data_IF_685751758983
#
_entry.id   IF_685751758983
#
_cell.length_a   1.000
_cell.length_b   1.000
_cell.length_c   1.000
_cell.angle_alpha   90.00
_cell.angle_beta   90.00
_cell.angle_gamma   90.00
#
_symmetry.space_group_name_H-M   'P 1'
#
loop_
_entity.id
_entity.type
_entity.pdbx_description
1 polymer ?
#
# COMPACT_ATOMS: atom_id res chain seq x y z
N UNK A 1 -8.59 -15.83 -12.09
CA UNK A 1 -8.42 -14.46 -11.71
C UNK A 1 -7.35 -14.53 -10.43
N UNK A 2 -6.27 -15.24 -10.64
CA UNK A 2 -5.44 -14.87 -8.84
C UNK A 2 -4.93 -12.69 -8.95
N UNK A 3 -5.93 -12.05 -8.29
CA UNK A 3 -5.73 -10.93 -7.79
C UNK A 3 -4.57 -10.31 -7.34
N UNK A 4 -3.37 -9.92 -8.29
CA UNK A 4 -2.42 -9.24 -7.77
C UNK A 4 -3.05 -7.64 -7.91
N UNK A 5 -4.26 -7.52 -6.71
CA UNK A 5 -4.80 -6.77 -6.47
C UNK A 5 -3.72 -5.45 -5.92
N UNK A 6 -3.77 -4.30 -6.36
CA UNK A 6 -3.24 -3.48 -6.60
C UNK A 6 -2.19 -3.11 -5.31
N UNK A 7 -0.55 -2.80 -5.79
CA UNK A 7 0.29 -2.44 -4.78
C UNK A 7 -0.07 -1.27 -3.67
N UNK A 8 -1.28 -0.38 -4.08
CA UNK A 8 -1.85 0.61 -3.56
C UNK A 8 -2.90 0.22 -2.82
N UNK A 9 -3.49 -1.27 -3.12
CA UNK A 9 -4.54 -1.68 -2.32
C UNK A 9 -4.39 -2.73 -1.22
N UNK A 10 -2.91 -2.94 -1.37
CA UNK A 10 -1.98 -3.86 -0.18
C UNK A 10 -1.68 -2.45 0.77
N UNK A 11 -1.37 -1.36 0.66
CA UNK A 11 -0.80 -0.47 1.68
C UNK A 11 -2.48 -0.05 2.21
N UNK A 12 -3.02 0.40 1.10
CA UNK A 12 -4.30 0.82 1.83
C UNK A 12 -4.81 -0.07 3.16
N UNK A 13 -4.78 -1.08 2.62
CA UNK A 13 -5.62 -2.50 3.50
C UNK A 13 -4.37 -2.39 4.88
N UNK A 14 -3.40 -2.09 4.81
CA UNK A 14 -2.38 -2.27 5.76
C UNK A 14 -2.51 -0.95 6.70
N UNK A 15 -2.46 0.41 5.85
CA UNK A 15 -2.71 1.51 6.63
C UNK A 15 -4.08 1.51 7.41
N UNK A 16 -4.89 1.00 7.18
CA UNK A 16 -6.34 0.97 7.68
C UNK A 16 -6.18 -0.07 8.60
N UNK A 17 -5.41 -1.00 8.94
CA UNK A 17 -5.51 -2.06 9.77
C UNK A 17 -4.96 -1.11 11.19
N UNK A 18 -3.92 -0.55 10.63
CA UNK A 18 -2.56 0.76 11.69
C UNK A 18 -3.47 1.21 12.25
N UNK A 19 -3.86 2.00 11.68
CA UNK A 19 -5.01 3.39 11.93
C UNK A 19 -6.60 2.97 12.75
N UNK A 20 -7.14 1.81 12.52
CA UNK A 20 -8.08 1.17 13.25
C UNK A 20 -7.68 0.33 14.35
N UNK A 21 -6.65 0.09 14.62
CA UNK A 21 -6.41 -1.35 15.49
C UNK A 21 -6.34 -1.31 16.82
N UNK A 22 -7.01 -2.12 17.89
CA UNK A 22 -7.69 -2.12 19.04
C UNK A 22 -8.87 -1.06 18.99
N UNK A 23 -9.91 -1.05 17.67
CA UNK A 23 -11.27 -0.97 17.84
C UNK A 23 -10.90 0.54 18.14
N UNK A 24 -9.61 1.09 17.55
CA UNK A 24 -9.49 2.68 17.99
C UNK A 24 -11.31 3.17 17.21
N UNK A 25 -11.91 4.08 17.47
CA UNK A 25 -12.21 5.34 16.60
C UNK A 25 -12.39 6.99 16.85
N UNK A 26 -12.46 7.74 16.29
CA UNK A 26 -12.53 9.15 15.84
C UNK A 26 -13.07 10.17 16.22
N UNK A 27 -12.92 10.67 17.28
CA UNK A 27 -14.01 11.65 17.74
C UNK A 27 -14.12 13.21 16.11
N UNK A 28 -12.92 13.46 15.82
CA UNK A 28 -12.53 14.46 15.28
C UNK A 28 -11.49 13.68 14.03
N UNK A 29 -11.91 14.46 12.44
CA UNK A 29 -11.29 14.55 11.53
C UNK A 29 -9.97 14.78 11.98
N UNK A 30 -9.32 15.71 12.49
CA UNK A 30 -8.12 16.19 12.87
C UNK A 30 -6.82 14.80 13.48
N UNK A 31 -7.90 14.18 14.78
CA UNK A 31 -7.25 13.07 15.22
C UNK A 31 -7.11 12.13 14.16
N UNK A 32 -8.16 11.53 13.24
CA UNK A 32 -8.04 10.83 12.04
C UNK A 32 -6.85 11.15 11.03
N UNK A 33 -6.58 11.99 11.16
CA UNK A 33 -5.44 12.86 10.18
C UNK A 33 -4.15 12.89 10.56
N UNK A 34 -3.79 12.71 11.75
CA UNK A 34 -2.73 12.24 13.03
C UNK A 34 -2.31 11.27 13.12
N UNK A 35 -3.68 10.56 12.99
CA UNK A 35 -3.12 8.99 13.19
C UNK A 35 -3.00 8.21 11.93
N UNK A 36 -3.46 8.67 10.93
CA UNK A 36 -3.21 7.91 9.40
C UNK A 36 -1.60 8.54 8.97
N UNK A 37 -1.20 9.69 9.81
CA UNK A 37 0.34 10.42 9.38
C UNK A 37 0.85 9.61 10.20
N UNK A 38 0.88 9.42 11.52
CA UNK A 38 2.00 8.50 12.31
C UNK A 38 2.15 6.82 11.80
N UNK A 39 1.14 6.35 11.52
CA UNK A 39 0.54 5.07 10.85
C UNK A 39 1.34 4.95 9.22
N UNK A 40 1.27 6.32 8.73
CA UNK A 40 2.49 5.99 7.51
C UNK A 40 3.58 5.97 7.63
N UNK A 41 4.12 7.08 9.14
CA UNK A 41 5.56 7.09 9.21
C UNK A 41 6.09 5.29 10.10
N UNK A 42 5.11 5.16 10.18
CA UNK A 42 5.78 3.58 11.26
C UNK A 42 5.53 2.89 9.88
N UNK A 43 5.03 2.53 8.41
CA UNK A 43 5.54 1.91 7.91
C UNK A 43 6.83 1.99 7.20
N UNK A 44 7.61 0.84 7.50
CA UNK A 44 9.05 0.46 7.09
C UNK A 44 9.28 0.91 5.63
N UNK A 45 10.63 1.48 5.30
CA UNK A 45 11.30 1.98 3.78
C UNK A 45 11.10 0.64 3.33
N UNK A 46 11.54 -0.72 3.88
CA UNK A 46 12.13 -1.72 3.32
C UNK A 46 10.47 -2.48 2.44
N UNK A 47 9.62 -2.42 3.38
CA UNK A 47 8.47 -2.45 2.63
C UNK A 47 7.78 -2.00 1.43
N UNK A 48 8.25 -0.49 1.89
CA UNK A 48 7.57 0.18 0.49
C UNK A 48 8.64 -0.10 -0.95
N UNK A 49 10.04 -0.46 -0.64
CA UNK A 49 10.66 -0.74 -1.51
C UNK A 49 10.18 -1.87 -1.93
N UNK A 50 10.02 -2.89 -1.32
CA UNK A 50 9.89 -4.28 -1.98
C UNK A 50 8.26 -3.99 -2.96
N UNK A 51 7.73 -3.37 -2.24
CA UNK A 51 6.46 -3.01 -3.25
C UNK A 51 6.50 -2.25 -4.37
N UNK A 52 7.06 -1.46 -4.81
CA UNK A 52 7.85 -0.48 -5.27
C UNK A 52 8.45 -1.58 -6.43
N UNK A 53 9.65 -2.78 -5.83
CA UNK A 53 9.88 -3.67 -6.63
C UNK A 53 9.23 -4.52 -7.38
N UNK A 54 7.77 -4.93 -6.71
CA UNK A 54 6.80 -5.67 -6.90
C UNK A 54 5.81 -4.99 -8.66
N UNK A 55 5.78 -3.83 -8.45
CA UNK A 55 5.18 -3.00 -9.36
C UNK A 55 5.80 -2.81 -10.55
N UNK A 56 7.23 -3.04 -10.11
CA UNK A 56 8.21 -2.48 -11.41
C UNK A 56 8.50 -3.66 -12.28
N UNK A 57 8.72 -4.47 -11.70
CA UNK A 57 8.74 -6.26 -12.32
C UNK A 57 7.92 -6.80 -13.11
N UNK A 58 6.01 -6.30 -12.55
CA UNK A 58 5.04 -6.48 -13.20
C UNK A 58 5.11 -5.27 -14.47
N UNK A 59 5.34 -4.63 -14.49
CA UNK A 59 5.74 -3.44 -15.55
C UNK A 59 6.41 -4.17 -16.65
N UNK A 60 7.62 -4.22 -16.15
CA UNK A 60 8.93 -4.83 -17.02
C UNK A 60 8.48 -6.31 -17.74
N UNK A 61 7.41 -6.96 -16.71
CA UNK A 61 7.23 -8.34 -17.03
C UNK A 61 6.46 -8.41 -18.95
N UNK A 62 5.50 -6.66 -18.53
CA UNK A 62 4.28 -6.74 -19.55
C UNK A 62 5.24 -6.06 -21.28
N UNK A 63 6.15 -5.27 -20.30
CA UNK A 63 6.72 -4.85 -21.98
C UNK A 63 7.27 -5.52 -23.08
N UNK A 64 8.42 -6.89 -22.96
CA UNK A 64 8.64 -7.51 -23.86
C UNK A 64 7.46 -8.86 -24.32
N UNK A 65 6.35 -8.46 -23.92
CA UNK A 65 5.47 -9.10 -24.45
C UNK A 65 4.71 -8.25 -25.99
N UNK A 66 4.74 -6.96 -25.93
CA UNK A 66 3.95 -5.89 -27.32
C UNK A 66 5.21 -6.21 -28.09
N UNK A 67 6.42 -6.72 -27.99
CA UNK A 67 7.43 -6.46 -29.24
C UNK A 67 7.45 -7.23 -30.29
N UNK A 68 6.40 -8.45 -29.97
CA UNK A 68 6.35 -9.67 -30.55
C UNK A 68 4.76 -10.25 -30.83
N UNK A 69 4.10 -8.68 -31.40
CA UNK A 69 2.69 -8.69 -31.55
C UNK A 69 2.59 -8.13 -32.91
#
# INVERSE_FOLDING_TARGET
>A
MQPDLNSMENLSSILARLVYCNHRQFQTIHELKTTINNAWEDVESDFLKKLMNSMLNRLLKWFPTQEGR
#
